data_IF_032570319388
#
_entry.id   IF_032570319388
#
_cell.length_a   1.000
_cell.length_b   1.000
_cell.length_c   1.000
_cell.angle_alpha   90.00
_cell.angle_beta   90.00
_cell.angle_gamma   90.00
#
_symmetry.space_group_name_H-M   'P 1'
#
loop_
_entity.id
_entity.type
_entity.pdbx_description
1 polymer ?
#
# COMPACT_ATOMS: atom_id res chain seq x y z
N UNK A 1 -30.59 29.70 -16.43
CA UNK A 1 -29.93 28.16 -16.09
C UNK A 1 -29.98 27.91 -14.99
N UNK A 2 -31.09 27.02 -14.55
CA UNK A 2 -30.72 26.36 -12.94
C UNK A 2 -30.32 25.09 -12.49
N UNK A 3 -29.03 25.40 -11.64
CA UNK A 3 -28.46 24.28 -11.14
C UNK A 3 -29.16 23.46 -10.41
N UNK A 4 -29.20 22.26 -10.85
CA UNK A 4 -29.77 21.29 -9.91
C UNK A 4 -29.15 20.65 -9.14
N UNK A 5 -28.73 20.82 -7.97
CA UNK A 5 -28.05 19.91 -7.00
C UNK A 5 -29.13 18.71 -6.78
N UNK A 6 -28.10 17.86 -7.01
CA UNK A 6 -28.94 16.10 -6.94
C UNK A 6 -28.34 16.00 -4.97
N UNK A 7 -28.76 15.74 -4.38
CA UNK A 7 -28.20 15.50 -2.95
C UNK A 7 -28.47 14.09 -2.97
N UNK A 8 -27.58 13.14 -2.44
CA UNK A 8 -27.64 11.63 -2.32
C UNK A 8 -27.39 11.65 -0.20
N UNK A 9 -28.78 11.17 -0.23
CA UNK A 9 -29.04 11.09 1.44
C UNK A 9 -28.26 9.65 1.68
N UNK A 10 -27.13 9.46 2.43
CA UNK A 10 -26.90 8.61 2.95
C UNK A 10 -27.26 8.03 4.41
N UNK A 11 -28.32 6.53 4.28
CA UNK A 11 -29.03 5.75 5.52
C UNK A 11 -28.41 5.08 6.03
N UNK A 12 -27.78 6.26 7.59
CA UNK A 12 -27.40 4.91 8.17
C UNK A 12 -27.96 4.05 8.91
N UNK A 13 -27.64 3.03 8.63
CA UNK A 13 -28.34 1.39 9.45
C UNK A 13 -27.17 1.22 10.88
N UNK A 14 -27.87 1.50 11.94
CA UNK A 14 -27.68 1.09 13.02
C UNK A 14 -27.77 -0.53 12.97
N UNK A 15 -26.65 -1.07 13.53
CA UNK A 15 -27.21 -2.97 14.06
C UNK A 15 -26.47 -2.70 15.50
N UNK A 16 -27.50 -2.98 16.52
CA UNK A 16 -27.48 -3.64 17.55
C UNK A 16 -26.09 -4.36 18.26
N UNK A 17 -25.37 -3.74 19.22
CA UNK A 17 -24.53 -4.93 20.17
C UNK A 17 -25.46 -6.26 20.95
N UNK A 18 -24.46 -7.31 20.47
CA UNK A 18 -25.24 -8.00 21.80
C UNK A 18 -23.83 -9.03 21.88
N UNK A 19 -23.59 -9.22 23.25
CA UNK A 19 -22.31 -9.88 24.37
C UNK A 19 -22.27 -11.23 23.91
N UNK A 20 -20.96 -11.76 23.51
CA UNK A 20 -21.08 -13.19 23.59
C UNK A 20 -19.43 -12.95 23.38
N UNK A 21 -18.71 -13.51 24.59
CA UNK A 21 -17.30 -13.84 24.73
C UNK A 21 -17.09 -15.00 24.96
N UNK A 22 -16.55 -16.00 24.17
CA UNK A 22 -15.94 -17.07 23.76
C UNK A 22 -14.36 -16.58 24.19
N UNK A 23 -14.09 -17.01 25.76
CA UNK A 23 -12.73 -17.88 26.07
C UNK A 23 -12.12 -18.88 25.27
N UNK A 24 -10.97 -18.64 24.42
CA UNK A 24 -10.14 -19.51 24.30
C UNK A 24 -8.44 -19.11 24.91
N UNK A 25 -8.69 -20.12 25.64
CA UNK A 25 -7.43 -20.24 26.13
C UNK A 25 -6.00 -20.79 25.00
N UNK A 26 -5.17 -20.13 25.15
CA UNK A 26 -3.73 -20.28 23.88
C UNK A 26 -3.48 -22.01 24.59
N UNK A 27 -3.12 -23.12 23.64
CA UNK A 27 -3.01 -24.51 23.88
C UNK A 27 -1.39 -23.90 23.99
N UNK A 28 -0.81 -24.56 24.92
CA UNK A 28 0.96 -24.51 25.28
C UNK A 28 1.29 -24.99 24.07
N UNK A 29 1.72 -25.15 23.06
CA UNK A 29 2.80 -25.60 22.45
C UNK A 29 4.06 -26.05 23.04
N UNK A 30 3.95 -27.57 23.16
CA UNK A 30 5.30 -28.23 23.86
C UNK A 30 6.57 -27.65 22.93
N UNK A 31 7.53 -27.08 23.33
CA UNK A 31 8.78 -26.99 22.83
C UNK A 31 9.80 -28.00 23.02
N UNK A 32 10.36 -28.92 22.18
CA UNK A 32 10.82 -30.16 22.36
C UNK A 32 12.50 -29.20 23.50
N UNK A 33 12.36 -30.15 24.43
CA UNK A 33 13.60 -29.98 25.51
C UNK A 33 15.27 -29.97 24.60
N UNK A 34 16.23 -29.17 24.21
CA UNK A 34 17.01 -29.93 23.45
C UNK A 34 17.93 -28.23 22.94
N UNK A 35 17.57 -27.23 23.04
CA UNK A 35 18.17 -26.13 22.21
C UNK A 35 18.80 -25.21 23.58
N UNK A 36 20.27 -25.82 23.61
CA UNK A 36 21.34 -24.61 24.77
C UNK A 36 20.76 -23.47 24.66
N UNK A 37 20.53 -23.06 25.66
CA UNK A 37 19.95 -21.05 25.83
C UNK A 37 22.01 -20.63 26.02
N UNK A 38 23.10 -20.57 25.55
CA UNK A 38 23.81 -19.57 25.39
C UNK A 38 23.52 -18.36 24.60
N UNK A 39 23.72 -17.03 25.17
CA UNK A 39 23.37 -16.06 24.59
C UNK A 39 24.50 -15.60 23.88
N UNK A 40 25.78 -16.35 22.97
CA UNK A 40 26.69 -15.62 22.72
C UNK A 40 26.28 -15.04 20.96
N UNK A 41 25.57 -14.01 21.16
CA UNK A 41 25.86 -13.41 19.49
C UNK A 41 25.22 -13.90 18.57
N UNK A 42 23.52 -14.30 18.58
CA UNK A 42 23.57 -15.05 16.77
C UNK A 42 23.78 -13.62 15.73
N UNK A 43 24.86 -14.34 14.90
CA UNK A 43 25.68 -13.67 14.23
C UNK A 43 23.96 -13.22 13.35
N UNK A 44 24.58 -11.27 13.12
CA UNK A 44 23.72 -11.18 12.52
C UNK A 44 23.93 -10.93 10.83
N UNK A 45 24.79 -11.98 10.63
CA UNK A 45 25.34 -12.56 9.14
C UNK A 45 23.67 -13.95 8.95
N UNK A 46 24.34 -14.71 9.95
CA UNK A 46 23.29 -15.41 9.93
C UNK A 46 21.64 -15.50 10.37
N UNK A 47 20.74 -14.57 10.73
CA UNK A 47 19.82 -13.63 10.29
C UNK A 47 19.60 -13.16 9.14
N UNK A 48 20.45 -11.86 8.58
CA UNK A 48 20.47 -11.81 7.32
C UNK A 48 20.35 -13.10 6.22
N UNK A 49 20.82 -13.74 6.41
CA UNK A 49 20.58 -15.41 5.86
C UNK A 49 19.79 -16.10 5.86
N UNK A 50 19.11 -16.03 6.77
CA UNK A 50 17.97 -16.95 6.77
C UNK A 50 16.63 -16.00 6.58
N UNK A 51 16.65 -14.46 6.60
CA UNK A 51 15.98 -13.26 5.97
C UNK A 51 15.85 -13.23 4.10
N UNK A 52 17.15 -13.63 3.74
CA UNK A 52 17.46 -13.85 2.28
C UNK A 52 16.69 -14.91 1.43
N UNK A 53 16.73 -16.58 2.90
CA UNK A 53 16.27 -17.51 2.93
C UNK A 53 14.57 -17.80 2.48
N UNK A 54 14.24 -16.88 3.09
CA UNK A 54 12.47 -16.40 3.57
C UNK A 54 12.30 -16.04 1.77
N UNK A 55 12.63 -15.71 0.96
CA UNK A 55 12.30 -15.33 -0.57
C UNK A 55 11.95 -13.82 -0.60
N UNK A 56 11.61 -13.20 0.56
CA UNK A 56 10.99 -11.96 0.45
C UNK A 56 11.38 -10.94 -0.22
N UNK A 57 11.37 -9.87 -1.30
CA UNK A 57 12.05 -8.43 -1.33
C UNK A 57 10.66 -7.76 -0.80
N UNK A 58 11.51 -6.52 0.21
CA UNK A 58 10.69 -5.46 0.68
C UNK A 58 10.56 -4.39 0.08
N UNK A 59 8.94 -3.92 -0.33
CA UNK A 59 8.84 -2.82 -1.09
C UNK A 59 8.12 -1.91 -0.19
N UNK A 60 8.78 -0.39 0.24
CA UNK A 60 8.20 0.39 1.21
C UNK A 60 7.34 1.41 0.36
N UNK A 61 5.68 1.23 1.01
CA UNK A 61 5.29 2.45 0.11
C UNK A 61 4.90 3.63 1.32
N UNK A 62 5.16 5.04 0.46
CA UNK A 62 5.64 5.88 0.91
C UNK A 62 4.44 6.90 0.56
N UNK A 63 3.91 8.14 1.80
CA UNK A 63 3.21 9.40 1.62
C UNK A 63 4.03 9.88 2.72
N UNK A 64 3.44 11.68 2.54
CA UNK A 64 4.11 12.40 3.56
C UNK A 64 2.60 13.61 3.66
N UNK A 65 1.72 12.82 3.76
CA UNK A 65 0.14 13.50 3.91
C UNK A 65 0.19 14.51 5.39
N UNK A 66 -0.26 15.05 5.43
CA UNK A 66 -1.02 16.05 6.35
C UNK A 66 -2.05 15.70 7.15
N UNK A 67 -2.58 15.55 7.93
CA UNK A 67 -3.30 15.08 8.95
C UNK A 67 -4.55 16.08 8.96
N UNK A 68 -4.23 16.89 9.49
CA UNK A 68 -4.96 18.45 9.59
C UNK A 68 -5.73 18.87 8.09
N UNK A 69 -5.09 18.89 7.17
CA UNK A 69 -5.42 19.63 5.86
C UNK A 69 -6.10 18.28 5.17
N UNK A 70 -5.51 17.06 4.87
CA UNK A 70 -5.89 16.32 4.43
C UNK A 70 -7.52 15.51 5.04
N UNK A 71 -7.67 15.63 6.58
CA UNK A 71 -8.91 15.30 6.74
C UNK A 71 -9.93 16.19 6.77
N UNK A 72 -9.69 17.29 6.45
CA UNK A 72 -10.59 18.49 6.20
C UNK A 72 -11.73 18.19 5.25
N UNK A 73 -13.06 18.45 5.45
CA UNK A 73 -14.05 18.15 4.57
C UNK A 73 -13.99 19.04 3.14
N UNK A 74 -14.02 18.30 1.78
CA UNK A 74 -14.12 18.66 0.59
C UNK A 74 -14.47 20.85 0.11
N UNK A 75 -14.06 20.88 -0.32
CA UNK A 75 -12.86 21.05 -1.12
C UNK A 75 -11.75 21.36 -0.45
N UNK A 76 -11.51 21.44 0.89
CA UNK A 76 -10.39 21.92 1.55
C UNK A 76 -9.61 20.66 1.84
N UNK A 77 -9.71 19.48 1.52
CA UNK A 77 -9.22 18.48 2.00
C UNK A 77 -10.05 17.21 1.03
N UNK A 78 -10.25 15.90 1.72
CA UNK A 78 -10.05 14.55 1.02
C UNK A 78 -11.31 14.17 2.22
N UNK A 79 -11.68 14.56 3.30
CA UNK A 79 -12.05 13.94 4.37
C UNK A 79 -11.69 12.91 5.49
N UNK A 80 -12.49 13.01 6.81
CA UNK A 80 -11.98 12.58 7.65
C UNK A 80 -11.44 10.99 7.82
N UNK A 81 -10.52 10.19 8.28
CA UNK A 81 -9.55 9.07 8.48
C UNK A 81 -8.77 9.41 6.88
N UNK A 82 -8.77 10.00 6.05
CA UNK A 82 -7.92 9.86 5.06
C UNK A 82 -6.12 9.57 5.29
N UNK A 83 -5.97 10.52 6.21
CA UNK A 83 -4.15 10.55 6.60
C UNK A 83 -4.58 10.55 8.03
N UNK A 84 -3.39 9.55 8.57
CA UNK A 84 -3.32 9.32 9.82
C UNK A 84 -1.66 9.59 10.77
N UNK A 85 -1.44 9.65 9.07
CA UNK A 85 0.41 9.84 10.17
C UNK A 85 0.64 11.48 9.55
N UNK A 86 1.32 12.27 10.58
CA UNK A 86 2.08 13.27 9.95
C UNK A 86 3.31 13.47 9.31
N UNK A 87 3.40 13.96 7.65
CA UNK A 87 3.93 13.62 6.92
C UNK A 87 4.73 14.99 6.62
N UNK A 88 3.68 16.25 6.72
CA UNK A 88 4.08 17.75 6.31
C UNK A 88 3.38 17.79 5.05
N UNK A 89 3.33 17.11 4.23
CA UNK A 89 2.80 18.05 3.13
C UNK A 89 0.92 18.12 3.00
N UNK A 90 0.86 19.65 2.47
CA UNK A 90 -0.58 19.48 3.09
C UNK A 90 -1.39 19.57 1.70
N UNK A 91 -2.34 19.09 1.79
CA UNK A 91 -3.62 19.04 0.71
C UNK A 91 -3.31 20.24 -0.30
N UNK A 92 -3.60 21.17 -0.12
CA UNK A 92 -2.85 21.99 -1.34
C UNK A 92 -1.47 22.32 -2.10
N UNK A 93 -0.43 21.81 -0.99
CA UNK A 93 0.72 21.82 -1.90
C UNK A 93 0.86 20.40 -2.49
N UNK A 94 0.63 19.26 -2.42
CA UNK A 94 -0.22 17.94 -2.68
C UNK A 94 -0.77 18.36 -4.43
N UNK A 95 -1.82 19.01 -4.29
CA UNK A 95 -2.58 19.35 -5.79
C UNK A 95 -1.76 20.31 -6.38
N UNK A 96 -1.17 20.95 -5.71
CA UNK A 96 0.13 22.28 -6.91
C UNK A 96 1.38 21.24 -7.20
N UNK A 97 1.56 20.52 -6.68
CA UNK A 97 2.69 19.38 -7.23
C UNK A 97 2.26 18.11 -8.44
N UNK A 98 0.95 18.22 -7.81
CA UNK A 98 0.54 17.02 -8.82
C UNK A 98 0.04 17.57 -9.87
N UNK A 99 -0.90 18.89 -10.26
CA UNK A 99 -1.09 19.70 -11.38
C UNK A 99 0.15 20.21 -11.89
N UNK A 100 1.26 20.39 -11.62
CA UNK A 100 2.69 21.07 -11.87
C UNK A 100 3.53 20.08 -12.91
N UNK A 101 3.76 18.64 -12.04
CA UNK A 101 4.27 17.90 -12.51
C UNK A 101 3.93 16.44 -12.41
N UNK A 102 2.43 16.12 -12.88
CA UNK A 102 1.58 14.85 -12.91
C UNK A 102 2.25 13.55 -11.76
N UNK A 103 3.37 14.28 -10.94
CA UNK A 103 3.68 12.96 -9.57
C UNK A 103 4.01 13.94 -8.18
N UNK A 104 4.04 12.87 -7.42
CA UNK A 104 4.49 13.99 -6.13
C UNK A 104 6.27 13.15 -5.30
N UNK A 105 7.01 13.54 -5.59
CA UNK A 105 8.02 12.67 -5.14
C UNK A 105 8.35 12.11 -3.51
N UNK A 106 7.45 12.11 -2.53
CA UNK A 106 6.67 11.94 -1.29
C UNK A 106 5.77 11.11 -1.74
N UNK A 107 5.09 10.99 -2.67
CA UNK A 107 4.25 9.71 -2.61
C UNK A 107 4.94 8.79 -3.57
N UNK A 108 5.43 7.47 -3.24
CA UNK A 108 6.45 6.51 -3.74
C UNK A 108 6.93 5.22 -3.53
N UNK A 109 7.04 4.04 -4.69
CA UNK A 109 7.40 3.17 -3.85
C UNK A 109 8.95 3.27 -3.82
N UNK A 110 9.10 2.35 -2.67
CA UNK A 110 10.84 2.66 -2.46
C UNK A 110 11.47 0.79 -2.24
N UNK A 111 12.31 0.35 -2.98
CA UNK A 111 12.91 0.65 -4.13
C UNK A 111 11.76 1.14 -5.21
N UNK A 112 12.26 1.83 -6.51
CA UNK A 112 11.45 1.74 -8.30
C UNK A 112 11.15 0.85 -8.73
N UNK A 113 12.75 0.05 -8.62
CA UNK A 113 13.11 -1.22 -9.30
C UNK A 113 13.77 -1.57 -8.55
N UNK A 114 13.43 -3.26 -8.31
CA UNK A 114 13.56 -4.22 -8.15
C UNK A 114 14.05 -5.27 -8.67
N UNK A 115 15.04 -6.00 -7.97
CA UNK A 115 15.35 -7.58 -8.77
C UNK A 115 15.59 -8.34 -7.67
N UNK A 116 14.45 -9.48 -8.22
CA UNK A 116 13.71 -10.74 -7.85
C UNK A 116 14.75 -12.26 -8.67
N UNK A 117 14.78 -12.88 -8.08
CA UNK A 117 15.00 -14.55 -8.63
C UNK A 117 13.54 -15.40 -8.42
N UNK A 118 13.35 -15.94 -9.67
CA UNK A 118 11.78 -17.08 -9.77
C UNK A 118 12.07 -17.23 -8.23
N UNK A 119 10.76 -17.70 -7.90
CA UNK A 119 10.54 -18.48 -6.50
C UNK A 119 10.52 -17.46 -5.28
N UNK A 120 11.01 -16.12 -5.62
CA UNK A 120 10.92 -14.46 -4.50
C UNK A 120 9.26 -14.03 -4.84
N UNK A 121 8.90 -13.41 -3.67
CA UNK A 121 8.10 -12.48 -3.98
C UNK A 121 7.61 -11.35 -3.36
N UNK A 122 7.11 -10.34 -3.12
CA UNK A 122 7.55 -8.87 -2.48
C UNK A 122 6.40 -9.13 -1.49
N UNK A 123 7.01 -8.14 -0.68
CA UNK A 123 6.36 -7.92 0.69
C UNK A 123 6.41 -6.35 1.26
N UNK A 124 4.99 -5.55 0.39
CA UNK A 124 5.02 -4.04 0.83
C UNK A 124 4.37 -3.51 1.69
N UNK A 125 5.17 -2.63 2.00
CA UNK A 125 4.77 -2.73 3.71
C UNK A 125 4.51 -0.78 3.94
N UNK A 126 3.18 -0.23 4.39
CA UNK A 126 2.58 0.84 4.46
C UNK A 126 3.70 1.44 5.02
N UNK A 127 4.76 2.47 4.91
CA UNK A 127 4.86 3.77 5.74
C UNK A 127 4.35 4.98 6.11
N UNK A 128 3.32 5.35 4.70
CA UNK A 128 2.30 6.47 4.93
C UNK A 128 1.36 6.52 5.78
N UNK A 129 1.01 7.42 5.86
CA UNK A 129 -0.82 7.99 6.10
C UNK A 129 -1.58 7.65 5.66
N UNK A 130 -1.87 7.65 3.95
CA UNK A 130 -3.38 7.17 3.18
C UNK A 130 -2.62 5.70 3.18
N UNK A 131 -3.92 5.34 2.97
CA UNK A 131 -4.20 3.71 2.50
C UNK A 131 -3.31 3.75 0.92
N UNK A 132 -2.67 2.77 0.32
CA UNK A 132 -2.08 2.35 -1.07
C UNK A 132 -2.91 1.21 -1.33
N UNK A 133 -2.30 0.79 -2.51
CA UNK A 133 -2.49 -0.49 -3.02
C UNK A 133 -1.20 -1.02 -3.88
N UNK A 134 -1.04 -2.04 -3.68
CA UNK A 134 0.67 -3.07 -4.66
C UNK A 134 0.30 -3.50 -5.72
N UNK A 135 -0.57 -3.32 -6.46
CA UNK A 135 -0.84 -4.17 -7.62
C UNK A 135 -0.13 -4.66 -9.46
N UNK A 136 -0.18 -5.41 -9.60
CA UNK A 136 0.20 -5.74 -10.63
C UNK A 136 -0.42 -5.21 -11.45
N UNK A 137 0.75 -4.65 -12.69
CA UNK A 137 0.00 -4.02 -13.65
C UNK A 137 0.72 -4.33 -15.26
N UNK A 138 -0.10 -5.04 -16.47
CA UNK A 138 0.28 -5.12 -17.50
C UNK A 138 0.99 -3.88 -17.72
N UNK A 139 0.43 -2.56 -17.72
CA UNK A 139 0.84 -1.55 -18.54
C UNK A 139 0.56 0.00 -17.48
N UNK A 140 1.84 0.92 -17.00
CA UNK A 140 1.46 1.36 -15.83
C UNK A 140 -0.26 2.41 -17.17
N UNK A 141 -0.70 2.87 -15.95
CA UNK A 141 -1.99 3.49 -16.12
C UNK A 141 -2.86 4.59 -15.10
N UNK A 142 -3.72 5.02 -15.28
CA UNK A 142 -4.41 5.49 -14.16
C UNK A 142 -5.19 4.53 -13.56
N UNK A 143 -5.52 5.03 -12.08
CA UNK A 143 -5.95 4.33 -10.46
C UNK A 143 -7.64 4.18 -11.10
N UNK A 144 -7.88 4.17 -9.50
CA UNK A 144 -9.21 4.15 -9.51
C UNK A 144 -9.78 5.72 -8.94
N UNK A 145 -9.05 6.56 -9.06
CA UNK A 145 -9.49 7.65 -8.42
C UNK A 145 -9.57 8.63 -9.77
N UNK A 146 -10.75 8.92 -10.55
CA UNK A 146 -10.72 9.93 -12.01
C UNK A 146 -9.63 10.83 -11.39
N UNK A 147 -9.92 11.89 -10.55
CA UNK A 147 -9.46 13.51 -10.39
C UNK A 147 -7.98 13.33 -10.21
N UNK A 148 -7.47 12.26 -9.70
CA UNK A 148 -6.16 12.12 -9.80
C UNK A 148 -5.77 11.15 -10.89
N UNK A 149 -6.13 11.05 -11.70
CA UNK A 149 -5.58 10.63 -12.90
C UNK A 149 -5.44 11.43 -13.65
N UNK A 150 -6.31 12.45 -13.76
CA UNK A 150 -6.30 13.81 -14.65
C UNK A 150 -5.17 14.42 -14.40
N UNK A 151 -4.93 14.79 -12.51
CA UNK A 151 -3.93 15.50 -12.91
C UNK A 151 -2.52 14.55 -12.70
N UNK A 152 -2.55 13.17 -12.78
CA UNK A 152 -1.11 12.58 -13.17
C UNK A 152 -1.43 12.46 -14.59
N UNK A 153 -1.70 13.01 -15.53
CA UNK A 153 -1.62 12.92 -17.20
C UNK A 153 -2.06 11.37 -17.57
N UNK A 154 -2.23 10.26 -16.74
CA UNK A 154 -2.66 9.27 -17.00
C UNK A 154 -4.62 8.70 -16.53
N UNK A 155 -5.05 9.73 -18.05
CA UNK A 155 -6.45 9.85 -18.09
C UNK A 155 -7.14 8.12 -18.35
N UNK A 156 -6.48 6.75 -18.71
CA UNK A 156 -6.96 5.85 -18.87
C UNK A 156 -6.51 4.77 -17.54
N UNK A 157 -7.86 4.50 -17.15
CA UNK A 157 -7.39 3.42 -16.00
C UNK A 157 -7.06 2.05 -16.08
N UNK A 158 -5.80 1.64 -15.25
CA UNK A 158 -5.00 0.39 -15.91
C UNK A 158 -6.53 -0.84 -15.18
N UNK A 159 -6.25 -1.91 -16.71
CA UNK A 159 -7.44 -3.01 -16.10
C UNK A 159 -7.85 -3.59 -14.75
N UNK A 160 -6.33 -3.81 -14.51
CA UNK A 160 -6.08 -4.68 -13.32
C UNK A 160 -6.85 -4.18 -12.36
N UNK A 161 -6.86 -2.20 -12.20
CA UNK A 161 -6.87 -1.39 -10.81
C UNK A 161 -8.75 -1.31 -10.76
N UNK A 162 -9.41 -2.08 -11.86
CA UNK A 162 -11.16 -1.77 -12.08
C UNK A 162 -11.21 -3.18 -10.66
N UNK A 163 -10.36 -4.68 -10.94
CA UNK A 163 -10.88 -5.85 -10.53
C UNK A 163 -9.96 -6.04 -8.43
N UNK A 164 -9.93 -5.08 -7.99
CA UNK A 164 -9.81 -4.50 -6.82
C UNK A 164 -10.17 -4.96 -6.12
N UNK A 165 -9.51 -6.27 -4.85
CA UNK A 165 -10.47 -6.63 -3.40
C UNK A 165 -10.38 -5.77 -2.44
N UNK A 166 -10.89 -5.89 -1.50
CA UNK A 166 -10.60 -5.49 -0.12
C UNK A 166 -9.42 -5.60 0.08
N UNK A 167 -8.62 -6.51 0.18
CA UNK A 167 -7.27 -7.76 0.66
C UNK A 167 -6.28 -6.67 0.09
N UNK A 168 -6.45 -6.06 -1.60
CA UNK A 168 -4.89 -5.05 -2.12
C UNK A 168 -5.36 -3.91 -1.39
N UNK A 169 -5.77 -3.02 -0.40
CA UNK A 169 -5.92 -2.08 0.44
C UNK A 169 -4.88 -2.47 1.59
N UNK A 170 -3.55 -1.59 1.40
CA UNK A 170 -3.08 -1.86 2.40
C UNK A 170 -2.91 -0.60 3.15
N UNK A 171 -3.29 -0.60 4.66
CA UNK A 171 -3.76 0.08 5.36
C UNK A 171 -2.03 0.81 5.74
N UNK A 172 -1.92 2.02 6.41
CA UNK A 172 -1.35 3.15 7.20
C UNK A 172 -0.57 1.98 8.83
N UNK A 173 0.86 1.61 8.17
CA UNK A 173 1.56 0.51 8.99
C UNK A 173 1.21 -1.00 9.12
N UNK A 174 0.45 -1.15 7.31
CA UNK A 174 -0.24 -2.60 6.90
C UNK A 174 0.98 -3.15 6.13
N UNK A 175 0.60 -4.90 5.60
CA UNK A 175 1.54 -5.13 4.92
C UNK A 175 1.12 -5.86 3.97
N UNK A 176 1.26 -5.91 2.31
CA UNK A 176 0.68 -7.13 1.41
C UNK A 176 1.78 -7.97 1.26
N UNK A 177 1.69 -9.00 0.74
CA UNK A 177 2.42 -9.81 -0.08
C UNK A 177 2.03 -10.21 -1.22
N UNK A 178 2.57 -10.03 -2.13
CA UNK A 178 2.56 -10.79 -3.68
C UNK A 178 2.15 -12.45 -3.98
N UNK A 179 2.05 -12.79 -4.66
CA UNK A 179 1.85 -13.89 -5.33
C UNK A 179 3.28 -13.69 -5.43
N UNK A 180 3.98 -15.51 -5.56
CA UNK A 180 5.77 -16.23 -6.23
C UNK A 180 5.48 -15.51 -7.06
N UNK A 181 6.75 -15.35 -7.99
CA UNK A 181 7.29 -15.07 -8.83
C UNK A 181 7.41 -16.57 -9.42
N UNK A 182 6.72 -16.76 -10.79
CA UNK A 182 7.05 -17.81 -11.68
C UNK A 182 7.59 -18.02 -12.77
N UNK A 183 7.85 -16.91 -13.65
CA UNK A 183 8.88 -16.83 -14.44
C UNK A 183 9.69 -15.67 -14.39
N UNK A 184 10.93 -15.55 -14.98
CA UNK A 184 11.80 -14.36 -15.38
C UNK A 184 10.97 -13.35 -16.51
N UNK A 185 11.54 -12.12 -16.28
CA UNK A 185 10.80 -11.33 -16.90
C UNK A 185 10.92 -9.60 -16.36
N UNK A 186 10.27 -9.24 -16.95
CA UNK A 186 10.06 -7.83 -16.15
C UNK A 186 8.12 -7.43 -15.97
N UNK A 187 7.87 -7.16 -15.03
CA UNK A 187 6.74 -7.03 -14.05
C UNK A 187 6.97 -5.37 -13.20
N UNK A 188 5.97 -5.03 -13.58
CA UNK A 188 5.23 -3.48 -13.25
C UNK A 188 4.20 -3.93 -11.96
N UNK A 189 4.66 -2.92 -11.33
CA UNK A 189 3.53 -2.81 -9.98
C UNK A 189 3.18 -1.06 -9.86
N UNK A 190 2.54 -0.57 -9.54
CA UNK A 190 1.53 0.58 -9.17
C UNK A 190 0.56 0.67 -7.97
N UNK A 191 0.20 1.98 -7.62
CA UNK A 191 -0.89 2.29 -6.63
C UNK A 191 -1.51 2.52 -7.56
N UNK A 192 -2.94 1.78 -7.56
CA UNK A 192 -4.22 1.96 -8.04
C UNK A 192 -5.04 3.08 -7.53
N UNK A 193 -4.38 4.17 -5.88
CA UNK A 193 -4.86 5.18 -5.52
C UNK A 193 -4.35 6.62 -6.34
N UNK A 194 -3.23 6.07 -6.64
CA UNK A 194 -1.94 7.13 -6.68
C UNK A 194 -0.65 6.84 -8.05
N UNK A 195 -1.35 6.68 -9.00
CA UNK A 195 -0.77 6.10 -10.14
C UNK A 195 0.32 6.39 -10.66
N UNK A 196 1.09 7.43 -10.33
CA UNK A 196 2.61 7.81 -10.15
C UNK A 196 3.34 6.70 -9.43
N UNK A 197 2.74 6.08 -8.38
CA UNK A 197 3.70 5.51 -7.61
C UNK A 197 3.91 4.23 -8.02
N UNK A 198 5.13 4.00 -8.72
CA UNK A 198 5.24 2.77 -9.32
C UNK A 198 6.83 2.01 -9.16
N UNK A 199 6.42 1.02 -9.58
CA UNK A 199 7.77 -0.17 -9.38
C UNK A 199 8.52 -1.13 -10.65
N UNK A 200 9.38 -1.30 -10.82
CA UNK A 200 9.71 -1.70 -12.13
C UNK A 200 10.29 -3.84 -11.33
N UNK A 201 9.91 -4.69 -11.52
CA UNK A 201 10.71 -5.93 -11.15
C UNK A 201 11.36 -6.04 -12.29
N UNK A 202 12.57 -6.69 -11.83
CA UNK A 202 13.14 -7.90 -13.12
C UNK A 202 13.70 -8.61 -12.24
N UNK A 203 12.73 -10.12 -13.13
CA UNK A 203 12.92 -10.81 -12.39
C UNK A 203 14.00 -11.72 -13.25
N UNK A 204 14.96 -12.51 -12.88
CA UNK A 204 15.86 -13.59 -13.53
C UNK A 204 15.84 -14.98 -12.80
N UNK A 205 16.37 -16.00 -13.71
CA UNK A 205 16.26 -17.37 -13.60
C UNK A 205 17.14 -17.58 -12.60
N UNK A 206 17.20 -18.72 -11.70
CA UNK A 206 17.77 -18.86 -10.42
C UNK A 206 19.27 -19.34 -10.86
#
# INVERSE_FOLDING_TARGET
MSLRFVLVALALLLFGCGPGSPSNTPSMLTVPSGISTDPTVADASAVSHLLKASGNVIVNLMDACDPETFNAPPPAGVGPGTCVRNGGVTFQNFIEQLTRFGSIGAWHMAPPNSNLVVGQHFLAVNHGGEVHTFTEVKEFGGGIVPALNTLAHTPVEAPECKALESDDFVAPGGTYESDTEEEAGDEKYQCCIHPWMRLTAHIREK
#
